data_IF_520519556970
#
_entry.id   IF_520519556970
#
_cell.length_a   1.000
_cell.length_b   1.000
_cell.length_c   1.000
_cell.angle_alpha   90.00
_cell.angle_beta   90.00
_cell.angle_gamma   90.00
#
_symmetry.space_group_name_H-M   'P 1'
#
loop_
_entity.id
_entity.type
_entity.pdbx_description
1 polymer ?
#
# COMPACT_ATOMS: atom_id res chain seq x y z
N UNK A 1 -56.05 20.31 25.76
CA UNK A 1 -57.44 20.68 24.25
C UNK A 1 -56.85 20.62 23.31
N UNK A 2 -57.34 20.14 22.43
CA UNK A 2 -57.10 20.24 20.73
C UNK A 2 -56.04 20.33 20.14
N UNK A 3 -55.64 19.19 19.65
CA UNK A 3 -56.31 19.52 17.94
C UNK A 3 -55.75 19.44 16.90
N UNK A 4 -55.19 19.11 15.94
CA UNK A 4 -54.60 19.99 14.22
C UNK A 4 -53.08 20.15 14.89
N UNK A 5 -52.49 20.16 13.28
CA UNK A 5 -52.56 19.87 11.85
C UNK A 5 -51.20 19.42 11.48
N UNK A 6 -50.60 18.18 11.23
CA UNK A 6 -50.26 18.03 9.57
C UNK A 6 -49.62 18.54 9.20
N UNK A 7 -48.93 17.92 8.15
CA UNK A 7 -48.46 18.50 6.92
C UNK A 7 -47.00 19.49 7.23
N UNK A 8 -45.81 18.70 6.83
CA UNK A 8 -45.31 17.72 5.67
C UNK A 8 -43.82 17.01 6.10
N UNK A 9 -43.88 15.92 5.57
CA UNK A 9 -42.11 15.09 5.11
C UNK A 9 -42.73 14.15 4.09
N UNK A 10 -43.11 14.55 2.80
CA UNK A 10 -42.92 13.63 1.63
C UNK A 10 -41.54 13.94 1.07
N UNK A 11 -40.43 13.05 2.13
CA UNK A 11 -39.71 12.91 1.16
C UNK A 11 -39.14 11.90 0.10
N UNK A 12 -39.30 12.47 -1.41
CA UNK A 12 -39.08 11.93 -2.85
C UNK A 12 -38.32 11.18 -3.02
N UNK A 13 -37.05 10.78 -2.02
CA UNK A 13 -36.23 10.09 -2.18
C UNK A 13 -35.10 8.96 -1.17
N UNK A 14 -36.63 8.28 -0.48
CA UNK A 14 -36.53 7.12 0.11
C UNK A 14 -36.15 5.78 -1.16
N UNK A 15 -34.63 5.63 -1.52
CA UNK A 15 -34.58 4.39 -2.33
C UNK A 15 -34.75 3.51 -1.80
N UNK A 16 -35.29 2.20 -2.37
CA UNK A 16 -36.36 0.72 -1.59
C UNK A 16 -34.72 0.03 -1.26
N UNK A 17 -35.12 0.09 0.68
CA UNK A 17 -34.49 -0.90 1.01
C UNK A 17 -33.79 -2.06 0.56
N UNK A 18 -32.35 -2.30 0.49
CA UNK A 18 -31.78 -3.15 -0.18
C UNK A 18 -32.11 -4.67 0.54
N UNK A 19 -33.00 -5.75 -0.49
CA UNK A 19 -33.30 -7.01 0.62
C UNK A 19 -32.26 -6.89 1.35
N UNK A 20 -31.03 -7.23 0.88
CA UNK A 20 -29.93 -7.99 1.61
C UNK A 20 -29.66 -7.33 2.63
N UNK A 21 -30.43 -6.49 3.01
CA UNK A 21 -29.93 -5.68 4.26
C UNK A 21 -31.72 -6.34 5.30
N UNK A 22 -32.47 -7.33 5.00
CA UNK A 22 -32.91 -7.63 5.67
C UNK A 22 -32.69 -8.35 6.99
N UNK A 23 -32.68 -8.14 8.18
CA UNK A 23 -32.50 -9.31 9.36
C UNK A 23 -32.63 -10.61 8.97
N UNK A 24 -31.47 -11.58 8.73
CA UNK A 24 -31.69 -13.08 8.24
C UNK A 24 -32.61 -13.42 10.08
N UNK A 25 -33.20 -13.86 10.07
CA UNK A 25 -33.85 -14.92 10.93
C UNK A 25 -33.19 -16.12 11.60
N UNK A 26 -32.67 -15.32 12.65
CA UNK A 26 -31.92 -15.38 14.12
C UNK A 26 -31.02 -17.19 13.47
N UNK A 27 -29.90 -17.19 12.93
CA UNK A 27 -30.13 -18.65 13.11
C UNK A 27 -29.16 -19.39 14.28
N UNK A 28 -29.76 -20.29 14.90
CA UNK A 28 -29.45 -20.91 15.68
C UNK A 28 -28.05 -21.45 14.84
N UNK A 29 -26.54 -20.89 16.13
CA UNK A 29 -25.47 -21.96 15.57
C UNK A 29 -25.60 -23.70 15.52
N UNK A 30 -25.88 -23.87 14.61
CA UNK A 30 -26.29 -25.20 14.24
C UNK A 30 -24.56 -25.61 14.11
N UNK A 31 -24.19 -26.66 15.32
CA UNK A 31 -22.67 -27.34 14.54
C UNK A 31 -22.85 -28.36 13.86
N UNK A 32 -21.96 -27.52 12.58
CA UNK A 32 -21.55 -28.55 11.73
C UNK A 32 -20.69 -29.13 11.28
N UNK A 33 -20.67 -30.61 11.37
CA UNK A 33 -19.33 -31.89 11.06
C UNK A 33 -19.11 -31.81 9.44
N UNK A 34 -18.20 -31.58 8.95
CA UNK A 34 -17.80 -32.37 7.48
C UNK A 34 -17.14 -33.23 7.69
N UNK A 35 -18.05 -34.37 6.99
CA UNK A 35 -16.80 -36.12 6.96
C UNK A 35 -16.94 -36.49 5.52
N UNK A 36 -16.56 -36.81 5.16
CA UNK A 36 -15.64 -37.81 3.71
C UNK A 36 -16.31 -38.86 3.72
N UNK A 37 -17.27 -39.08 2.31
CA UNK A 37 -17.94 -40.32 2.39
C UNK A 37 -17.28 -40.79 0.80
N UNK A 38 -16.96 -42.21 0.76
CA UNK A 38 -16.65 -42.87 -0.70
C UNK A 38 -17.91 -42.27 -1.83
N UNK A 39 -17.96 -41.64 -2.75
CA UNK A 39 -18.60 -42.14 -4.12
C UNK A 39 -19.09 -43.63 -4.51
N UNK A 40 -20.40 -43.96 -5.04
CA UNK A 40 -20.86 -44.95 -5.65
C UNK A 40 -21.07 -46.18 -4.70
N UNK A 41 -20.65 -45.93 -3.23
CA UNK A 41 -20.80 -47.10 -2.45
C UNK A 41 -22.45 -47.43 -1.68
N UNK A 42 -23.39 -47.12 -2.63
CA UNK A 42 -24.97 -47.20 -2.46
C UNK A 42 -25.51 -46.58 -1.10
N UNK A 43 -24.85 -45.61 -0.80
CA UNK A 43 -24.98 -44.71 -0.04
C UNK A 43 -26.48 -43.66 -0.70
N UNK A 44 -27.72 -44.18 -0.24
CA UNK A 44 -28.47 -43.44 -0.85
C UNK A 44 -29.23 -41.87 -0.73
N UNK A 45 -28.64 -41.13 0.26
CA UNK A 45 -28.59 -40.10 -0.18
C UNK A 45 -27.28 -39.38 -0.92
N UNK A 46 -26.12 -40.04 -0.29
CA UNK A 46 -24.98 -39.48 -1.63
C UNK A 46 -25.21 -39.53 -3.07
N UNK A 47 -26.30 -40.85 -2.88
CA UNK A 47 -25.99 -41.09 -4.59
C UNK A 47 -27.47 -40.19 -4.97
N UNK A 48 -28.29 -39.81 -3.92
CA UNK A 48 -29.65 -38.88 -4.67
C UNK A 48 -29.16 -37.46 -5.04
N UNK A 49 -28.27 -36.89 -3.96
CA UNK A 49 -27.64 -35.91 -4.54
C UNK A 49 -26.62 -35.41 -5.46
N UNK A 50 -25.62 -36.79 -5.72
CA UNK A 50 -25.04 -37.03 -7.41
C UNK A 50 -25.97 -36.76 -8.54
N UNK A 51 -27.02 -38.00 -8.83
CA UNK A 51 -28.18 -38.07 -9.73
C UNK A 51 -29.17 -36.31 -9.83
N UNK A 52 -29.07 -36.01 -9.23
CA UNK A 52 -29.37 -34.66 -8.96
C UNK A 52 -28.17 -32.88 -9.18
N UNK A 53 -26.77 -33.63 -9.02
CA UNK A 53 -25.89 -32.55 -9.07
C UNK A 53 -25.52 -32.91 -10.52
N UNK A 54 -25.81 -34.26 -11.46
CA UNK A 54 -25.87 -34.78 -12.80
C UNK A 54 -27.07 -34.13 -13.58
N UNK A 55 -27.94 -34.02 -12.80
CA UNK A 55 -29.21 -33.96 -13.49
C UNK A 55 -29.03 -32.50 -13.80
N UNK A 56 -28.65 -31.81 -12.95
CA UNK A 56 -28.94 -30.29 -13.09
C UNK A 56 -27.73 -29.47 -14.12
N UNK A 57 -26.65 -30.32 -14.53
CA UNK A 57 -25.89 -29.82 -15.66
C UNK A 57 -26.67 -29.82 -17.37
N UNK A 58 -27.66 -30.82 -17.12
CA UNK A 58 -28.43 -30.69 -18.38
C UNK A 58 -29.55 -29.34 -18.25
N UNK A 59 -29.99 -28.95 -17.31
CA UNK A 59 -30.48 -27.46 -17.31
C UNK A 59 -29.85 -26.01 -18.03
N UNK A 60 -30.69 -25.90 -19.17
CA UNK A 60 -30.16 -24.68 -19.96
C UNK A 60 -30.46 -23.42 -19.12
N UNK A 61 -31.01 -23.39 -17.94
CA UNK A 61 -30.87 -21.98 -17.10
C UNK A 61 -29.59 -21.30 -16.32
N UNK A 62 -28.94 -21.36 -17.53
CA UNK A 62 -27.74 -19.78 -17.30
C UNK A 62 -28.72 -18.31 -16.33
N UNK A 63 -30.12 -18.88 -15.61
CA UNK A 63 -30.25 -17.90 -14.98
C UNK A 63 -29.12 -16.61 -15.00
N UNK A 64 -29.52 -15.28 -15.27
CA UNK A 64 -28.17 -14.48 -15.67
C UNK A 64 -27.46 -14.55 -14.17
N UNK A 65 -25.99 -15.39 -14.51
CA UNK A 65 -25.11 -15.02 -13.44
C UNK A 65 -24.68 -13.82 -13.47
N UNK A 66 -24.85 -12.55 -13.39
CA UNK A 66 -24.53 -11.44 -13.42
C UNK A 66 -23.24 -11.46 -12.22
N UNK A 67 -21.76 -11.49 -12.68
CA UNK A 67 -20.40 -11.82 -12.41
C UNK A 67 -20.62 -10.86 -11.07
N UNK A 68 -20.12 -11.39 -10.10
CA UNK A 68 -20.56 -10.31 -8.99
C UNK A 68 -19.54 -9.44 -9.12
N UNK A 69 -19.68 -8.25 -8.77
CA UNK A 69 -18.75 -7.16 -8.84
C UNK A 69 -17.45 -7.71 -8.07
N UNK A 70 -17.26 -8.08 -6.85
CA UNK A 70 -16.70 -8.99 -6.00
C UNK A 70 -15.87 -9.45 -7.00
N UNK A 71 -15.69 -10.10 -7.94
CA UNK A 71 -14.90 -10.69 -8.63
C UNK A 71 -14.03 -9.35 -9.88
N UNK A 72 -14.58 -8.72 -10.04
CA UNK A 72 -14.31 -7.79 -11.05
C UNK A 72 -13.31 -6.68 -10.26
N UNK A 73 -13.53 -6.86 -9.06
CA UNK A 73 -12.65 -5.71 -7.80
C UNK A 73 -11.33 -5.83 -8.19
N UNK A 74 -10.74 -6.93 -8.45
CA UNK A 74 -9.13 -7.22 -8.37
C UNK A 74 -8.66 -6.85 -9.61
N UNK A 75 -9.42 -6.93 -10.47
CA UNK A 75 -9.16 -6.87 -12.03
C UNK A 75 -9.15 -5.29 -12.01
N UNK A 76 -10.20 -4.17 -11.62
CA UNK A 76 -10.40 -3.46 -11.73
C UNK A 76 -9.21 -2.52 -10.84
N UNK A 77 -8.60 -2.87 -9.53
CA UNK A 77 -7.60 -2.53 -8.69
C UNK A 77 -6.17 -2.55 -9.53
N UNK A 78 -6.11 -3.62 -10.32
CA UNK A 78 -4.46 -3.95 -11.18
C UNK A 78 -4.69 -3.11 -12.28
N UNK A 79 -5.34 -2.83 -12.92
CA UNK A 79 -5.74 -1.92 -13.92
C UNK A 79 -5.67 -0.81 -13.39
N UNK A 80 -6.34 0.05 -12.07
CA UNK A 80 -6.06 1.24 -11.82
C UNK A 80 -4.41 1.34 -11.16
N UNK A 81 -3.69 0.46 -10.35
CA UNK A 81 -2.41 0.52 -9.73
C UNK A 81 -1.45 0.53 -11.30
N UNK A 82 -1.88 -0.06 -12.65
CA UNK A 82 -1.11 -0.23 -13.41
C UNK A 82 -1.14 1.34 -14.39
N UNK A 83 -2.14 2.38 -14.13
CA UNK A 83 -2.05 3.14 -14.96
C UNK A 83 -1.29 4.52 -13.92
N UNK A 84 -1.73 4.20 -12.44
CA UNK A 84 -1.11 4.87 -11.40
C UNK A 84 0.41 4.81 -11.29
N UNK A 85 1.16 3.38 -11.40
CA UNK A 85 2.42 3.39 -12.05
C UNK A 85 3.11 3.70 -13.45
N UNK A 86 2.48 3.42 -14.55
CA UNK A 86 2.90 4.46 -15.93
C UNK A 86 2.66 5.85 -15.75
N UNK A 87 1.81 6.63 -14.70
CA UNK A 87 1.49 7.95 -14.42
C UNK A 87 3.20 8.30 -13.93
N UNK A 88 3.50 7.35 -12.78
CA UNK A 88 4.73 7.37 -12.01
C UNK A 88 5.89 7.16 -13.09
N UNK A 89 5.94 6.27 -13.84
CA UNK A 89 7.53 6.61 -14.80
C UNK A 89 7.27 7.23 -15.89
N UNK A 90 6.16 8.01 -15.64
CA UNK A 90 6.58 9.14 -16.80
C UNK A 90 7.08 10.64 -16.35
N UNK A 91 7.31 10.83 -14.72
CA UNK A 91 7.59 11.93 -13.86
C UNK A 91 9.07 11.69 -13.94
N UNK A 92 9.67 12.27 -14.98
CA UNK A 92 10.90 12.65 -14.87
C UNK A 92 11.97 13.34 -13.92
N UNK A 93 11.30 13.84 -13.05
CA UNK A 93 11.63 15.21 -12.82
C UNK A 93 11.74 14.54 -11.01
N UNK A 94 11.09 14.11 -10.64
CA UNK A 94 10.91 13.20 -9.32
C UNK A 94 12.04 12.17 -8.41
N UNK A 95 12.97 12.90 -7.71
CA UNK A 95 13.70 12.04 -6.60
C UNK A 95 13.32 11.38 -6.02
N UNK A 96 12.39 10.87 -6.08
CA UNK A 96 11.46 9.87 -4.99
C UNK A 96 11.24 8.76 -5.65
N UNK A 97 11.40 8.69 -7.18
CA UNK A 97 11.23 7.37 -7.91
C UNK A 97 12.96 6.94 -7.73
N UNK A 98 13.61 7.38 -7.71
CA UNK A 98 14.83 6.57 -7.39
C UNK A 98 14.90 5.49 -5.58
N UNK A 99 13.97 6.38 -5.36
CA UNK A 99 14.16 5.33 -3.79
C UNK A 99 12.64 4.30 -4.15
N UNK A 100 11.99 4.90 -4.85
CA UNK A 100 10.43 3.99 -5.04
C UNK A 100 10.51 3.61 -6.56
N UNK A 101 10.84 3.02 -7.38
CA UNK A 101 10.43 2.69 -8.84
C UNK A 101 8.85 2.20 -8.99
N UNK A 102 8.65 0.82 -8.15
CA UNK A 102 7.48 0.35 -7.89
C UNK A 102 6.18 1.23 -7.29
N UNK A 103 5.41 1.49 -7.56
CA UNK A 103 4.04 1.66 -6.71
C UNK A 103 3.62 0.47 -5.79
N UNK A 104 3.14 0.98 -4.62
CA UNK A 104 2.82 -1.05 -3.74
C UNK A 104 3.94 -1.34 -3.23
N UNK A 105 4.64 -0.60 -3.03
CA UNK A 105 6.49 -1.72 -2.20
C UNK A 105 5.88 -0.83 -0.71
N UNK A 106 6.22 -1.54 0.26
CA UNK A 106 5.92 -1.19 1.60
C UNK A 106 7.71 -0.79 1.92
N UNK A 107 7.66 0.75 2.04
CA UNK A 107 9.15 1.25 2.13
C UNK A 107 9.28 1.58 3.91
N UNK A 108 8.04 1.21 3.88
CA UNK A 108 7.47 1.45 5.89
C UNK A 108 7.98 0.13 6.83
N UNK A 109 9.20 0.21 6.91
CA UNK A 109 9.55 -0.58 7.98
C UNK A 109 9.52 -0.06 8.85
N UNK A 110 8.63 0.34 9.59
CA UNK A 110 8.24 0.93 10.92
C UNK A 110 8.91 -0.01 11.70
N UNK A 111 10.20 0.28 12.06
CA UNK A 111 11.18 -0.37 13.29
C UNK A 111 10.01 -0.29 14.55
N UNK A 112 9.61 -1.04 15.06
CA UNK A 112 9.11 -1.31 16.46
C UNK A 112 10.06 -0.28 17.33
N UNK A 113 9.49 1.00 17.91
CA UNK A 113 10.37 1.50 18.68
C UNK A 113 10.84 3.15 17.89
N UNK A 114 10.50 3.15 16.48
CA UNK A 114 10.16 4.66 15.83
C UNK A 114 10.12 5.86 16.65
N UNK A 115 11.36 6.65 16.98
CA UNK A 115 11.29 7.87 17.50
C UNK A 115 11.39 8.73 16.59
N UNK A 116 10.06 9.20 16.70
CA UNK A 116 9.45 10.50 15.54
C UNK A 116 10.02 11.47 14.74
N UNK A 117 11.54 11.95 15.76
CA UNK A 117 12.95 12.34 14.74
C UNK A 117 13.42 11.75 13.78
N UNK A 118 13.01 10.20 14.04
CA UNK A 118 13.71 9.28 13.01
C UNK A 118 13.14 9.02 11.65
N UNK A 119 11.71 9.23 11.96
CA UNK A 119 10.85 8.97 11.11
C UNK A 119 10.64 10.10 9.95
N UNK A 120 10.95 11.35 10.90
CA UNK A 120 11.08 12.54 10.22
C UNK A 120 12.07 12.84 8.98
N UNK A 121 13.32 11.78 9.52
CA UNK A 121 14.77 12.10 8.92
C UNK A 121 14.29 11.09 8.11
N UNK A 122 14.24 10.02 7.75
CA UNK A 122 13.55 8.97 7.27
C UNK A 122 12.95 9.46 6.01
N UNK A 123 11.83 10.01 6.22
CA UNK A 123 10.95 10.43 4.88
C UNK A 123 11.79 11.98 3.97
N UNK A 124 12.19 12.85 4.81
CA UNK A 124 13.11 13.51 4.18
C UNK A 124 14.19 13.59 3.16
N UNK A 125 14.72 12.43 4.02
CA UNK A 125 16.15 11.47 2.69
C UNK A 125 15.59 10.91 1.68
N UNK A 126 14.13 10.38 1.91
CA UNK A 126 13.82 9.59 0.69
C UNK A 126 12.99 10.57 -0.26
N UNK A 127 12.27 11.69 -0.22
CA UNK A 127 11.66 12.75 -1.04
C UNK A 127 13.10 13.25 -1.37
N UNK A 128 14.02 13.53 -0.79
CA UNK A 128 14.98 14.66 -0.90
C UNK A 128 14.97 15.75 -0.35
N UNK A 129 14.49 15.92 0.42
CA UNK A 129 14.16 17.66 0.73
C UNK A 129 14.29 16.95 2.35
N UNK A 130 15.79 17.87 2.25
CA UNK A 130 16.52 18.37 3.61
C UNK A 130 17.29 19.60 3.57
N UNK A 131 17.63 20.26 4.81
CA UNK A 131 17.85 21.16 5.02
C UNK A 131 18.99 21.68 4.36
N UNK A 132 19.95 20.38 4.54
CA UNK A 132 21.60 20.93 3.85
C UNK A 132 21.35 20.85 2.13
N UNK A 133 20.06 20.17 1.73
CA UNK A 133 20.18 20.01 0.36
C UNK A 133 19.24 21.27 -0.81
N UNK A 134 18.87 21.78 0.39
CA UNK A 134 17.54 22.00 -0.25
C UNK A 134 17.18 23.52 0.28
N UNK A 135 17.79 24.14 1.70
CA UNK A 135 17.46 25.26 1.89
C UNK A 135 17.82 26.47 1.26
N UNK A 136 18.62 26.27 0.27
CA UNK A 136 19.27 27.74 -0.87
C UNK A 136 17.99 27.68 -1.89
N UNK A 137 16.99 27.17 -1.65
CA UNK A 137 15.85 27.49 -2.76
C UNK A 137 15.23 28.44 -1.44
N UNK A 138 14.87 28.33 -0.59
CA UNK A 138 14.18 28.94 0.82
C UNK A 138 14.95 30.40 1.13
N UNK A 139 16.12 30.41 0.41
CA UNK A 139 17.23 31.68 1.01
C UNK A 139 17.50 32.63 -0.40
N UNK A 140 17.18 31.85 -0.90
CA UNK A 140 17.58 32.66 -2.38
C UNK A 140 19.20 32.38 -2.65
N UNK A 141 19.93 31.37 -2.04
CA UNK A 141 20.94 31.45 -2.20
C UNK A 141 21.33 30.19 -3.64
N UNK A 142 22.96 30.36 -3.99
CA UNK A 142 23.16 29.06 -5.02
C UNK A 142 23.12 27.75 -4.25
N UNK A 143 22.80 26.47 -5.12
CA UNK A 143 22.78 25.48 -5.06
C UNK A 143 23.94 24.96 -4.01
N UNK A 144 24.11 24.32 -3.03
CA UNK A 144 25.21 23.76 -2.29
C UNK A 144 25.66 22.28 -3.17
N UNK A 145 27.22 22.49 -3.07
CA UNK A 145 28.07 21.82 -3.66
C UNK A 145 29.29 21.26 -2.60
N UNK A 146 29.58 19.65 -2.94
CA UNK A 146 30.40 19.17 -2.19
C UNK A 146 31.63 19.78 -2.32
N UNK A 147 32.43 20.33 -1.37
CA UNK A 147 33.70 21.11 -1.71
C UNK A 147 35.12 20.11 -2.34
N UNK A 148 34.78 18.57 -1.92
CA UNK A 148 35.81 17.80 -1.89
C UNK A 148 36.14 17.01 -3.16
N UNK A 149 35.17 16.72 -3.45
CA UNK A 149 34.58 16.40 -5.26
C UNK A 149 33.68 17.20 -6.27
N UNK A 150 33.57 18.36 -5.86
CA UNK A 150 32.63 19.24 -7.09
C UNK A 150 31.64 18.97 -7.66
N UNK A 151 30.79 18.42 -6.76
CA UNK A 151 29.55 18.01 -7.21
C UNK A 151 28.24 18.61 -6.20
N UNK A 152 27.33 18.25 -7.07
CA UNK A 152 26.09 19.02 -6.43
C UNK A 152 25.37 18.28 -4.95
N UNK A 153 25.69 18.71 -3.67
CA UNK A 153 25.16 18.22 -2.81
C UNK A 153 24.07 17.90 -2.65
N UNK A 154 23.40 17.08 -3.01
CA UNK A 154 21.90 16.56 -2.85
C UNK A 154 22.05 14.79 -1.77
N UNK A 155 21.40 14.59 -1.78
CA UNK A 155 20.80 13.35 -0.66
C UNK A 155 21.83 12.42 -1.27
N UNK A 156 21.36 11.72 -2.44
CA UNK A 156 22.01 11.09 -3.39
C UNK A 156 23.72 11.28 -3.16
N UNK A 157 24.05 11.96 -3.15
CA UNK A 157 25.67 12.40 -3.10
C UNK A 157 25.92 11.82 -1.64
N UNK A 158 25.42 12.39 -0.65
CA UNK A 158 25.67 12.18 0.60
C UNK A 158 25.89 10.91 1.18
N UNK A 159 24.77 9.88 0.97
CA UNK A 159 24.33 8.31 0.81
C UNK A 159 25.41 7.52 0.30
N UNK A 160 25.63 8.33 -1.17
CA UNK A 160 25.95 6.46 -2.13
C UNK A 160 27.05 7.20 -3.37
N UNK A 161 27.15 8.83 -3.37
CA UNK A 161 28.48 8.62 -4.59
C UNK A 161 29.72 9.39 -3.74
N UNK A 162 29.70 10.19 -2.94
CA UNK A 162 30.41 10.86 -2.03
C UNK A 162 31.88 10.11 -2.10
N UNK A 163 33.19 10.70 -2.16
CA UNK A 163 34.45 9.68 -2.27
C UNK A 163 35.02 10.24 -0.80
N UNK A 164 34.41 11.29 -0.04
CA UNK A 164 35.23 11.55 1.57
C UNK A 164 34.12 10.53 2.14
N UNK A 165 32.99 10.43 2.08
CA UNK A 165 32.16 9.89 3.38
C UNK A 165 32.72 8.34 3.09
N UNK A 166 33.90 8.06 1.94
CA UNK A 166 33.65 5.98 1.74
C UNK A 166 33.18 5.26 2.86
N UNK A 167 34.33 5.69 3.50
CA UNK A 167 35.40 5.10 4.70
C UNK A 167 34.11 5.28 5.91
N UNK A 168 33.91 6.32 6.33
CA UNK A 168 32.87 6.54 7.31
C UNK A 168 31.51 5.63 6.78
N UNK A 169 30.94 5.56 5.25
CA UNK A 169 29.67 4.40 4.78
C UNK A 169 30.45 3.35 4.86
N UNK A 170 31.55 2.65 4.73
CA UNK A 170 31.54 1.61 4.38
C UNK A 170 31.28 0.84 5.94
N UNK A 171 31.42 1.16 7.38
CA UNK A 171 31.19 1.01 8.28
C UNK A 171 29.51 0.79 8.53
N UNK A 172 29.07 1.20 7.75
CA UNK A 172 27.66 1.39 8.12
C UNK A 172 26.77 0.50 7.17
N UNK A 173 26.84 0.65 5.77
CA UNK A 173 26.60 0.07 4.83
C UNK A 173 27.64 -0.21 3.29
N UNK A 174 27.19 -1.03 2.58
CA UNK A 174 27.46 -0.83 1.27
C UNK A 174 26.81 -1.05 0.02
N UNK A 175 25.79 -0.66 0.16
CA UNK A 175 25.11 -0.43 -0.97
C UNK A 175 25.17 0.70 -2.33
N UNK A 176 24.98 0.51 -3.84
CA UNK A 176 25.27 1.42 -4.73
C UNK A 176 24.44 2.43 -5.21
N UNK A 177 22.82 1.98 -4.45
CA UNK A 177 21.54 2.85 -5.07
C UNK A 177 21.31 3.43 -4.01
N UNK A 178 20.33 4.56 -4.12
CA UNK A 178 19.39 4.67 -3.00
C UNK A 178 18.08 3.64 -2.99
N UNK A 179 17.63 3.32 -4.09
CA UNK A 179 16.40 1.53 -4.04
C UNK A 179 16.88 0.99 -2.81
N UNK A 180 17.96 0.49 -3.27
CA UNK A 180 18.74 -1.09 -2.25
C UNK A 180 18.71 0.03 -0.84
N UNK A 181 19.28 0.78 -0.33
CA UNK A 181 19.58 1.48 0.59
C UNK A 181 18.73 1.39 1.46
N UNK A 182 17.19 2.00 1.10
CA UNK A 182 16.50 2.17 2.09
C UNK A 182 15.39 0.72 1.90
N UNK A 183 15.55 -0.39 1.45
CA UNK A 183 14.91 -1.05 1.74
C UNK A 183 15.39 -2.40 2.28
N UNK A 184 17.02 -2.55 2.10
CA UNK A 184 17.74 -3.17 2.62
C UNK A 184 18.21 -3.02 3.93
N UNK A 185 18.92 -1.82 3.75
CA UNK A 185 19.51 -1.32 4.66
C UNK A 185 18.48 -1.19 6.10
N UNK A 186 18.88 -1.35 7.50
CA UNK A 186 18.13 -1.11 8.27
C UNK A 186 18.40 0.16 8.90
N UNK A 187 17.15 1.30 9.19
CA UNK A 187 17.30 2.65 9.15
C UNK A 187 17.98 3.03 10.12
N UNK A 188 18.39 2.52 11.43
CA UNK A 188 19.38 2.50 12.20
C UNK A 188 20.69 2.98 12.09
N UNK A 189 21.08 2.17 10.91
CA UNK A 189 22.36 1.87 10.14
C UNK A 189 22.42 3.26 9.73
N UNK A 190 21.60 4.00 8.81
CA UNK A 190 21.58 4.79 7.81
C UNK A 190 21.78 6.20 8.93
N UNK A 191 20.59 6.53 9.93
CA UNK A 191 21.01 7.16 11.34
C UNK A 191 21.96 7.35 11.58
N UNK A 192 22.81 5.92 12.27
CA UNK A 192 23.98 6.40 12.98
C UNK A 192 25.01 6.67 11.93
N UNK A 193 25.31 6.56 10.72
CA UNK A 193 26.45 6.93 9.62
C UNK A 193 25.66 8.26 9.30
N UNK A 194 24.64 9.15 9.70
CA UNK A 194 24.45 10.49 9.57
C UNK A 194 25.02 10.98 10.87
N UNK A 195 25.21 10.44 12.03
CA UNK A 195 25.09 10.88 13.61
C UNK A 195 27.29 10.88 13.59
N UNK A 196 27.49 10.33 12.64
CA UNK A 196 29.17 10.08 12.41
C UNK A 196 29.17 11.19 11.77
N UNK A 197 28.44 11.31 10.43
CA UNK A 197 29.23 12.42 9.66
C UNK A 197 28.69 14.11 10.60
N UNK A 198 28.05 14.04 11.22
CA UNK A 198 27.61 15.34 12.11
C UNK A 198 26.74 16.22 11.58
N UNK A 199 25.88 15.39 10.52
CA UNK A 199 24.54 15.91 9.49
C UNK A 199 22.86 15.63 10.03
N UNK A 200 22.98 14.58 10.82
CA UNK A 200 22.01 14.11 11.69
C UNK A 200 20.61 15.50 11.97
N UNK A 201 21.78 16.36 12.50
CA UNK A 201 20.59 17.73 12.86
C UNK A 201 20.04 18.49 12.02
N UNK A 202 20.42 18.47 10.64
CA UNK A 202 20.51 19.53 9.61
C UNK A 202 19.35 18.40 8.38
N UNK A 203 19.02 16.84 8.74
CA UNK A 203 18.22 16.04 7.80
C UNK A 203 17.19 16.40 8.61
#
# INVERSE_FOLDING_TARGET
MCNSCSLLDQNPWQAPADPRCAPQPDLEESMISFVWIPAHVGIQGNENVDKLAKAALKRTSTSGKLICYSDLKPKINTYIKSVWQRDWDAEGANKLHEVLPNLGEDLHRRGEGAGRKRETAMCRLRVGHTWLTQSYLLKNEQQPFCYACDSLYIVRHILIECPDFQDTRRKYFSVTDLYRLFREVNPFRIVGYLKDLGVYGKI
#
